data_IF_222249335431
#
_entry.id   IF_222249335431
#
_cell.length_a   1.000
_cell.length_b   1.000
_cell.length_c   1.000
_cell.angle_alpha   90.00
_cell.angle_beta   90.00
_cell.angle_gamma   90.00
#
_symmetry.space_group_name_H-M   'P 1'
#
loop_
_entity.id
_entity.type
_entity.pdbx_description
1 polymer ?
#
# COMPACT_ATOMS: atom_id res chain seq x y z
N UNK A 1 -10.40 -12.59 -70.59
CA UNK A 1 -9.48 -13.71 -70.01
C UNK A 1 -8.74 -12.47 -69.15
N UNK A 2 -8.41 -12.97 -67.85
CA UNK A 2 -8.45 -12.08 -66.26
C UNK A 2 -6.70 -11.98 -66.71
N UNK A 3 -7.11 -10.79 -65.24
CA UNK A 3 -5.81 -10.57 -64.46
C UNK A 3 -6.22 -10.44 -63.20
N UNK A 4 -6.20 -11.38 -62.40
CA UNK A 4 -6.61 -10.84 -60.90
C UNK A 4 -5.43 -9.84 -60.18
N UNK A 5 -6.27 -8.97 -59.52
CA UNK A 5 -5.12 -8.12 -58.46
C UNK A 5 -5.79 -7.92 -56.82
N UNK A 6 -5.20 -9.07 -56.53
CA UNK A 6 -5.72 -9.10 -54.91
C UNK A 6 -5.28 -8.45 -54.47
N UNK A 7 -5.73 -7.27 -53.06
CA UNK A 7 -5.40 -5.97 -52.52
C UNK A 7 -4.59 -6.71 -51.55
N UNK A 8 -3.11 -5.91 -51.32
CA UNK A 8 -2.44 -5.96 -50.17
C UNK A 8 -3.07 -4.68 -49.15
N UNK A 9 -3.86 -5.60 -48.16
CA UNK A 9 -4.34 -4.60 -46.81
C UNK A 9 -2.99 -4.90 -46.14
N UNK A 10 -2.17 -3.87 -45.56
CA UNK A 10 -1.15 -3.55 -44.87
C UNK A 10 -1.83 -3.48 -43.40
N UNK A 11 -1.74 -4.81 -42.71
CA UNK A 11 -2.24 -4.74 -41.29
C UNK A 11 -1.04 -4.17 -40.42
N UNK A 12 -1.32 -2.93 -39.89
CA UNK A 12 0.07 -2.09 -39.45
C UNK A 12 -0.59 -2.51 -37.93
N UNK A 13 0.11 -4.00 -36.92
CA UNK A 13 -0.33 -4.51 -35.84
C UNK A 13 0.56 -3.33 -35.45
N UNK A 14 -0.05 -2.27 -34.53
CA UNK A 14 0.59 -1.45 -33.61
C UNK A 14 0.70 -2.42 -31.98
N UNK A 15 1.91 -2.55 -31.88
CA UNK A 15 2.34 -3.57 -30.81
C UNK A 15 1.98 -2.32 -29.30
N UNK A 16 1.12 -2.05 -28.42
CA UNK A 16 0.67 -1.44 -27.70
C UNK A 16 1.52 -2.20 -26.79
N UNK A 17 2.77 -1.62 -26.45
CA UNK A 17 3.72 -1.97 -25.09
C UNK A 17 3.44 -1.33 -23.71
N UNK A 18 2.42 -2.37 -22.98
CA UNK A 18 1.82 -1.95 -21.87
C UNK A 18 3.15 -1.86 -21.10
N UNK A 19 4.15 -0.60 -20.88
CA UNK A 19 5.20 -0.54 -20.21
C UNK A 19 4.22 -0.66 -18.58
N UNK A 20 4.65 -1.87 -18.29
CA UNK A 20 3.84 -2.32 -16.39
C UNK A 20 5.22 -1.50 -15.87
N UNK A 21 4.60 -0.55 -15.28
CA UNK A 21 5.80 0.59 -14.68
C UNK A 21 5.44 -0.55 -13.15
N UNK A 22 6.41 -1.16 -12.37
CA UNK A 22 6.57 -1.47 -11.47
C UNK A 22 6.77 -0.42 -10.29
N UNK A 23 5.22 0.13 -10.09
CA UNK A 23 5.75 0.75 -8.56
C UNK A 23 5.78 0.14 -7.40
N UNK A 24 6.91 0.05 -7.13
CA UNK A 24 7.31 -0.56 -5.93
C UNK A 24 5.84 -0.27 -4.90
N UNK A 25 4.67 -1.40 -4.61
CA UNK A 25 4.02 -0.80 -3.50
C UNK A 25 4.55 -0.60 -1.88
N UNK A 26 3.57 0.36 -1.74
CA UNK A 26 3.98 0.73 -0.06
C UNK A 26 4.11 -0.80 0.33
N UNK A 27 4.95 -0.57 1.39
CA UNK A 27 5.02 -2.26 2.62
C UNK A 27 3.79 -2.01 3.47
N UNK A 28 2.94 -2.79 2.94
CA UNK A 28 2.04 -2.66 3.56
C UNK A 28 1.16 -4.15 4.72
N UNK A 29 1.82 -4.15 5.35
CA UNK A 29 1.20 -5.55 5.97
C UNK A 29 -0.18 -6.16 5.84
N UNK A 30 -0.19 -7.17 5.53
CA UNK A 30 -1.20 -7.46 5.15
C UNK A 30 -2.13 -8.55 6.41
N UNK A 31 -1.34 -8.63 7.24
CA UNK A 31 -1.90 -9.48 8.77
C UNK A 31 -3.14 -8.86 8.98
N UNK A 32 -4.15 -8.12 8.29
CA UNK A 32 -5.29 -7.83 9.16
C UNK A 32 -6.64 -7.48 7.90
N UNK A 33 -7.35 -8.66 7.66
CA UNK A 33 -8.64 -8.40 6.98
C UNK A 33 -8.74 -7.05 6.39
N UNK A 34 -8.53 -6.37 5.74
CA UNK A 34 -9.14 -4.76 5.11
C UNK A 34 -10.68 -4.96 5.28
N UNK A 35 -11.39 -5.79 5.02
CA UNK A 35 -12.80 -5.79 5.48
C UNK A 35 -13.14 -6.91 6.32
N UNK A 36 -12.36 -7.19 7.78
CA UNK A 36 -13.10 -8.06 8.70
C UNK A 36 -14.41 -7.05 8.83
N UNK A 37 -15.60 -8.55 9.06
CA UNK A 37 -16.44 -8.45 9.19
C UNK A 37 -16.71 -8.43 11.16
N UNK A 38 -16.82 -7.38 11.47
CA UNK A 38 -16.68 -7.33 13.25
C UNK A 38 -18.21 -7.29 13.81
N UNK A 39 -19.41 -7.48 12.73
CA UNK A 39 -20.80 -7.68 13.16
C UNK A 39 -21.02 -8.72 14.20
N UNK A 40 -20.27 -9.73 13.98
CA UNK A 40 -20.60 -10.96 14.77
C UNK A 40 -20.12 -10.66 16.42
N UNK A 41 -18.72 -9.41 16.78
CA UNK A 41 -18.69 -8.99 18.11
C UNK A 41 -19.55 -8.50 18.42
N UNK A 42 -20.75 -7.95 18.52
CA UNK A 42 -21.68 -7.70 19.14
C UNK A 42 -21.72 -6.41 20.15
N UNK A 43 -20.78 -6.00 19.43
CA UNK A 43 -20.09 -4.19 19.94
C UNK A 43 -21.16 -3.60 21.45
N UNK A 44 -20.83 -3.51 22.21
CA UNK A 44 -21.58 -2.41 23.09
C UNK A 44 -21.53 -1.27 22.72
N UNK A 45 -22.37 0.10 22.99
CA UNK A 45 -22.66 1.16 22.71
C UNK A 45 -21.08 1.76 23.31
N UNK A 46 -20.95 1.41 24.17
CA UNK A 46 -19.39 2.40 24.60
C UNK A 46 -18.41 1.53 23.52
N UNK A 47 -18.29 0.74 23.59
CA UNK A 47 -17.25 -0.19 22.36
C UNK A 47 -17.26 0.72 21.13
N UNK A 48 -18.47 1.10 20.42
CA UNK A 48 -18.80 1.66 19.44
C UNK A 48 -18.66 3.11 19.31
N UNK A 49 -18.39 3.46 20.02
CA UNK A 49 -17.97 5.11 20.50
C UNK A 49 -17.03 5.23 20.07
N UNK A 50 -15.80 4.06 20.92
CA UNK A 50 -14.32 4.23 21.16
C UNK A 50 -13.87 3.81 19.44
N UNK A 51 -14.52 2.56 18.93
CA UNK A 51 -14.67 2.04 17.73
C UNK A 51 -14.19 3.13 16.62
N UNK A 52 -15.15 3.85 16.60
CA UNK A 52 -15.24 5.48 16.40
C UNK A 52 -13.76 6.31 16.06
N UNK A 53 -13.29 6.45 16.79
CA UNK A 53 -12.52 7.05 17.27
C UNK A 53 -11.33 6.32 16.95
N UNK A 54 -11.27 5.24 16.91
CA UNK A 54 -10.18 4.84 16.55
C UNK A 54 -10.11 4.63 14.70
N UNK A 55 -10.87 4.34 14.62
CA UNK A 55 -11.32 4.61 13.11
C UNK A 55 -10.73 5.93 12.22
N UNK A 56 -11.11 7.11 13.07
CA UNK A 56 -10.88 7.80 12.82
C UNK A 56 -9.40 8.36 12.64
N UNK A 57 -8.69 7.54 13.67
CA UNK A 57 -7.29 7.70 14.09
C UNK A 57 -6.42 6.97 12.88
N UNK A 58 -7.17 5.78 12.64
CA UNK A 58 -6.96 5.06 11.30
C UNK A 58 -6.62 5.77 10.13
N UNK A 59 -8.19 6.29 9.14
CA UNK A 59 -7.99 7.30 8.63
C UNK A 59 -7.08 8.31 8.72
N UNK A 60 -6.94 8.71 9.42
CA UNK A 60 -5.58 10.24 9.43
C UNK A 60 -4.16 9.31 9.86
N UNK A 61 -3.78 8.51 9.92
CA UNK A 61 -2.65 7.64 9.76
C UNK A 61 -2.13 7.13 8.31
N UNK A 62 -3.50 7.05 7.91
CA UNK A 62 -3.56 6.08 6.28
C UNK A 62 -3.16 7.76 5.32
N UNK A 63 -3.75 8.96 5.62
CA UNK A 63 -3.80 10.04 5.20
C UNK A 63 -2.52 10.71 5.01
N UNK A 64 -2.03 10.42 6.31
CA UNK A 64 -0.17 10.76 6.31
C UNK A 64 0.79 10.05 5.75
N UNK A 65 0.47 8.65 5.60
CA UNK A 65 1.38 7.91 5.14
C UNK A 65 1.11 8.23 3.65
N UNK A 66 0.22 8.31 3.20
CA UNK A 66 -0.11 8.81 1.26
C UNK A 66 0.33 9.59 1.19
N UNK A 67 0.69 11.11 2.10
CA UNK A 67 1.11 12.28 1.56
C UNK A 67 2.45 12.74 2.04
N UNK A 68 3.25 11.86 2.66
CA UNK A 68 4.63 11.26 2.95
C UNK A 68 5.58 10.71 1.68
N UNK A 69 4.16 9.33 1.50
CA UNK A 69 4.55 8.69 -0.10
C UNK A 69 4.81 9.39 -0.94
N UNK A 70 3.84 10.46 -1.10
CA UNK A 70 4.05 11.43 -2.48
C UNK A 70 5.23 12.32 -2.31
N UNK A 71 5.32 12.88 -1.57
CA UNK A 71 6.36 14.04 -1.27
C UNK A 71 7.61 13.37 -1.51
N UNK A 72 8.15 11.86 -1.15
CA UNK A 72 8.96 10.98 -1.55
C UNK A 72 9.10 10.72 -3.40
N UNK A 73 8.10 10.54 -3.37
CA UNK A 73 8.27 9.93 -4.96
C UNK A 73 8.26 11.54 -5.87
N UNK A 74 8.06 12.85 -5.45
CA UNK A 74 8.23 13.80 -6.15
C UNK A 74 9.69 14.19 -6.54
N UNK A 75 10.76 13.62 -5.46
CA UNK A 75 11.97 13.86 -5.68
C UNK A 75 12.99 12.11 -6.27
N UNK A 76 12.03 11.76 -6.56
CA UNK A 76 12.36 10.10 -6.95
C UNK A 76 13.37 10.27 -8.13
N UNK A 77 12.95 10.12 -9.45
CA UNK A 77 14.11 10.60 -9.83
C UNK A 77 15.98 11.19 -10.18
N UNK A 78 15.06 12.60 -9.53
CA UNK A 78 16.20 12.85 -9.05
C UNK A 78 17.28 12.22 -8.37
N UNK A 79 16.50 11.42 -7.73
CA UNK A 79 17.88 10.80 -6.30
C UNK A 79 18.33 9.72 -6.66
N UNK A 80 17.26 9.33 -7.51
CA UNK A 80 18.01 7.67 -8.40
C UNK A 80 19.01 7.81 -9.58
N UNK A 81 18.77 8.89 -10.35
CA UNK A 81 19.85 9.69 -11.61
C UNK A 81 20.98 9.83 -10.54
N UNK A 82 21.38 10.45 -9.36
CA UNK A 82 21.96 10.95 -8.49
C UNK A 82 23.42 9.77 -7.97
N UNK A 83 22.70 8.69 -8.06
CA UNK A 83 23.31 7.88 -7.56
C UNK A 83 23.84 6.54 -8.91
N UNK A 84 23.07 6.79 -9.49
CA UNK A 84 22.93 5.82 -10.75
C UNK A 84 24.19 6.83 -11.85
N UNK A 85 24.49 8.09 -11.60
CA UNK A 85 25.47 9.46 -12.14
C UNK A 85 27.26 9.23 -11.47
N UNK A 86 26.82 8.72 -10.14
CA UNK A 86 28.13 8.84 -9.51
C UNK A 86 29.40 7.82 -10.01
N UNK A 87 30.55 7.81 -10.27
CA UNK A 87 31.90 7.69 -10.76
C UNK A 87 32.45 6.21 -9.61
N UNK A 88 31.99 6.02 -8.07
CA UNK A 88 32.01 5.33 -7.84
C UNK A 88 30.58 5.05 -6.89
N UNK A 89 30.32 3.30 -6.92
CA UNK A 89 29.12 3.06 -6.00
C UNK A 89 29.08 3.30 -4.55
N UNK A 90 28.39 4.32 -3.99
CA UNK A 90 28.01 4.89 -2.27
C UNK A 90 27.11 3.76 -2.17
N UNK A 91 27.32 2.39 -1.22
CA UNK A 91 26.23 2.10 -0.84
C UNK A 91 25.47 2.82 0.36
N UNK A 92 25.99 3.99 1.18
CA UNK A 92 24.99 4.98 2.31
C UNK A 92 24.14 5.54 1.52
N UNK A 93 24.26 6.41 -0.02
CA UNK A 93 23.45 7.04 -1.04
C UNK A 93 22.25 6.04 -1.25
N UNK A 94 22.85 4.96 -1.81
CA UNK A 94 21.74 3.95 -2.49
C UNK A 94 21.01 3.36 -0.69
N UNK A 95 21.30 2.86 0.03
CA UNK A 95 20.60 2.56 1.40
C UNK A 95 19.59 4.14 2.03
N UNK A 96 19.66 4.87 1.92
CA UNK A 96 18.85 6.00 2.09
C UNK A 96 18.05 6.11 1.30
N UNK A 97 18.88 5.88 -0.30
CA UNK A 97 17.26 6.18 -1.26
C UNK A 97 16.13 5.23 -1.18
N UNK A 98 16.73 3.66 -0.84
CA UNK A 98 15.88 2.35 -0.85
C UNK A 98 15.35 2.66 0.96
N UNK A 99 15.43 2.96 1.86
CA UNK A 99 15.00 3.50 3.18
C UNK A 99 13.78 4.62 2.53
N UNK A 100 14.10 5.88 2.08
CA UNK A 100 12.87 6.45 1.88
C UNK A 100 11.33 6.10 1.15
N UNK A 101 11.81 5.22 0.48
CA UNK A 101 10.99 4.98 -0.10
C UNK A 101 10.39 3.66 0.89
N UNK A 102 10.29 2.89 1.86
CA UNK A 102 9.60 1.97 2.46
C UNK A 102 9.08 2.71 3.95
N UNK A 103 10.55 3.76 4.27
CA UNK A 103 9.60 4.25 5.43
C UNK A 103 8.58 4.76 5.90
N UNK A 104 7.92 5.38 4.98
CA UNK A 104 6.54 5.85 4.77
C UNK A 104 5.58 4.72 5.25
N UNK A 105 5.86 3.43 4.55
CA UNK A 105 4.37 2.11 4.44
C UNK A 105 5.33 1.63 5.97
N UNK A 106 6.75 1.53 6.18
CA UNK A 106 6.76 0.86 7.49
C UNK A 106 6.45 1.56 9.18
N UNK A 107 6.06 3.36 8.83
CA UNK A 107 5.82 4.20 9.70
C UNK A 107 4.18 3.78 10.16
N UNK A 108 3.63 3.59 9.17
CA UNK A 108 2.01 3.41 9.07
C UNK A 108 1.67 1.93 9.26
N UNK A 109 2.39 0.72 8.91
CA UNK A 109 2.26 -0.38 9.68
C UNK A 109 2.22 -0.45 11.31
N UNK A 110 3.41 0.18 11.85
CA UNK A 110 3.45 0.48 13.01
C UNK A 110 2.48 1.54 13.46
N UNK A 111 1.72 2.32 12.53
CA UNK A 111 0.51 2.89 13.59
C UNK A 111 -0.62 1.92 13.64
N UNK A 112 -1.00 1.57 12.27
CA UNK A 112 -1.81 0.48 12.13
C UNK A 112 -2.33 -0.69 13.02
N UNK A 113 -0.76 -1.46 13.47
CA UNK A 113 -0.20 -2.25 14.69
C UNK A 113 -0.98 -1.58 15.96
N UNK A 114 -0.59 -0.77 15.88
CA UNK A 114 -0.88 -0.34 17.26
C UNK A 114 -2.46 0.17 17.55
N UNK A 115 -2.95 0.65 16.41
CA UNK A 115 -4.30 0.97 16.44
C UNK A 115 -5.53 -0.41 16.68
N UNK A 116 -5.20 -1.53 15.73
CA UNK A 116 -5.75 -2.49 15.93
C UNK A 116 -5.19 -3.24 17.57
N UNK A 117 -4.20 -3.63 17.57
CA UNK A 117 -4.00 -3.75 19.59
C UNK A 117 -5.04 -2.72 20.19
N UNK A 118 -5.12 -1.78 20.18
CA UNK A 118 -6.24 -0.60 20.74
C UNK A 118 -7.57 -1.37 20.88
N UNK A 119 -8.25 -1.68 19.53
CA UNK A 119 -9.38 -2.46 19.38
C UNK A 119 -9.07 -3.57 19.94
N UNK A 120 -8.46 -4.36 20.20
CA UNK A 120 -8.14 -6.04 20.45
C UNK A 120 -8.95 -5.73 22.16
N UNK A 121 -7.70 -4.82 22.82
CA UNK A 121 -8.00 -4.17 24.13
C UNK A 121 -9.16 -3.87 24.50
N UNK A 122 -9.99 -3.08 23.65
CA UNK A 122 -11.52 -3.01 24.07
C UNK A 122 -12.75 -4.13 24.04
N UNK A 123 -12.37 -5.13 23.36
CA UNK A 123 -12.73 -6.11 23.18
C UNK A 123 -12.91 -6.83 24.29
N UNK A 124 -14.09 -7.90 24.90
CA UNK A 124 -13.86 -8.69 25.84
C UNK A 124 -13.40 -9.72 25.46
N UNK A 125 -12.84 -10.98 26.40
CA UNK A 125 -12.89 -12.12 26.21
C UNK A 125 -13.07 -12.93 25.37
N UNK A 126 -14.17 -13.36 25.13
CA UNK A 126 -15.02 -13.70 24.36
C UNK A 126 -15.19 -13.36 22.72
N UNK A 127 -15.31 -11.79 22.68
CA UNK A 127 -15.16 -11.14 21.56
C UNK A 127 -13.77 -11.32 21.05
N UNK A 128 -12.77 -10.82 21.54
CA UNK A 128 -11.38 -10.97 20.76
C UNK A 128 -10.92 -12.34 20.19
N UNK A 129 -11.10 -14.06 20.87
CA UNK A 129 -11.17 -14.98 20.29
C UNK A 129 -12.08 -14.78 18.66
N UNK A 130 -13.44 -14.32 18.93
CA UNK A 130 -14.03 -13.87 17.32
C UNK A 130 -13.14 -13.31 16.35
N UNK A 131 -12.43 -12.09 17.28
CA UNK A 131 -11.89 -11.02 16.34
C UNK A 131 -10.43 -11.83 15.49
N UNK A 132 -9.93 -12.51 16.63
CA UNK A 132 -8.71 -13.48 16.28
C UNK A 132 -8.94 -14.26 15.16
N UNK A 133 -10.26 -15.04 15.18
CA UNK A 133 -10.37 -15.78 14.14
C UNK A 133 -10.81 -15.22 12.91
N UNK A 134 -11.54 -13.61 12.97
CA UNK A 134 -12.31 -13.42 11.42
C UNK A 134 -11.54 -11.96 11.14
N UNK A 135 -10.38 -11.39 12.07
CA UNK A 135 -10.19 -10.03 11.79
C UNK A 135 -8.26 -10.17 11.00
N UNK A 136 -7.56 -11.70 11.72
CA UNK A 136 -6.25 -12.13 11.98
C UNK A 136 -6.21 -13.01 10.29
N UNK A 137 -4.72 -12.54 9.85
CA UNK A 137 -4.98 -13.22 8.24
C UNK A 137 -3.31 -14.58 9.13
#
# INVERSE_FOLDING_TARGET
MPKARLPVKMFCVALLVCSVTAEAAPIHLDDFSHNCDIRPLNLSREQHDNLRRIRIEYKKAYDRSVQKAARSERNRRQNIMKIMASDVFDNNSARDYVEARYLSGMDYSVEELALQHRFYHLLTPQQQKVWLATCVR
#
